data_IF_153444611892
#
_entry.id   IF_153444611892
#
_cell.length_a   1.000
_cell.length_b   1.000
_cell.length_c   1.000
_cell.angle_alpha   90.00
_cell.angle_beta   90.00
_cell.angle_gamma   90.00
#
_symmetry.space_group_name_H-M   'P 1'
#
loop_
_entity.id
_entity.type
_entity.pdbx_description
1 polymer ?
#
# COMPACT_ATOMS: atom_id res chain seq x y z
N UNK A 1 -13.28 7.51 -13.19
CA UNK A 1 -12.22 8.83 -13.11
C UNK A 1 -11.49 8.41 -11.98
N UNK A 2 -10.37 8.58 -12.37
CA UNK A 2 -9.03 8.09 -11.27
C UNK A 2 -8.32 9.09 -10.54
N UNK A 3 -8.13 8.65 -9.77
CA UNK A 3 -7.55 10.32 -8.86
C UNK A 3 -6.16 9.42 -8.46
N UNK A 4 -5.16 9.95 -8.82
CA UNK A 4 -4.00 9.26 -9.02
C UNK A 4 -2.52 10.62 -7.83
N UNK A 5 -2.17 10.31 -6.65
CA UNK A 5 -1.62 11.27 -5.95
C UNK A 5 -0.36 10.57 -5.47
N UNK A 6 1.08 11.08 -4.85
CA UNK A 6 1.78 10.68 -4.19
C UNK A 6 2.03 10.92 -2.86
N UNK A 7 1.66 9.81 -1.81
CA UNK A 7 1.82 9.97 -0.71
C UNK A 7 3.21 9.69 -0.09
N UNK A 8 3.68 10.81 1.10
CA UNK A 8 4.87 10.15 1.73
C UNK A 8 4.51 10.26 3.47
N UNK A 9 4.60 9.14 3.44
CA UNK A 9 4.05 8.25 4.68
C UNK A 9 5.70 7.97 5.59
N UNK A 10 6.79 8.09 5.54
CA UNK A 10 7.69 8.13 6.16
C UNK A 10 7.72 9.64 7.15
N UNK A 11 8.07 9.75 8.58
CA UNK A 11 8.45 10.81 8.51
C UNK A 11 9.43 11.71 9.11
N UNK A 12 9.42 12.42 8.19
CA UNK A 12 11.18 13.37 7.85
C UNK A 12 11.87 13.69 9.09
N UNK A 13 10.84 13.67 10.42
CA UNK A 13 11.51 14.11 11.60
C UNK A 13 12.46 12.69 12.32
N UNK A 14 12.11 11.80 12.23
CA UNK A 14 13.01 10.72 12.25
C UNK A 14 13.97 10.15 11.27
N UNK A 15 15.22 10.52 11.76
CA UNK A 15 16.25 9.85 10.60
C UNK A 15 16.24 8.36 10.19
N UNK A 16 16.23 8.02 9.15
CA UNK A 16 16.19 6.79 8.59
C UNK A 16 14.70 6.22 8.61
N UNK A 17 13.71 7.02 8.38
CA UNK A 17 12.30 6.54 8.49
C UNK A 17 11.46 6.05 7.13
N UNK A 18 12.59 6.37 5.96
CA UNK A 18 12.41 5.92 4.70
C UNK A 18 12.62 4.56 4.35
N UNK A 19 13.81 3.75 5.52
CA UNK A 19 14.19 2.27 5.34
C UNK A 19 14.37 2.24 6.56
N UNK A 20 13.22 2.00 7.66
CA UNK A 20 13.41 1.97 9.01
C UNK A 20 14.18 0.70 9.19
N UNK A 21 13.83 -0.53 8.72
CA UNK A 21 14.57 -2.07 9.22
C UNK A 21 16.45 -1.71 8.69
N UNK A 22 16.62 -1.14 7.65
CA UNK A 22 17.93 -0.55 7.08
C UNK A 22 18.41 -0.06 8.05
N UNK A 23 17.77 1.47 8.99
CA UNK A 23 18.21 2.27 9.69
C UNK A 23 18.36 1.90 11.17
N UNK A 24 18.08 0.25 11.20
CA UNK A 24 17.62 -0.43 12.50
C UNK A 24 18.81 -1.70 12.36
N UNK A 25 19.60 -1.57 11.04
CA UNK A 25 20.86 -2.85 11.01
C UNK A 25 21.73 -2.43 11.79
N UNK A 26 22.73 -3.09 12.89
CA UNK A 26 23.24 -3.06 13.80
C UNK A 26 23.21 -2.03 14.71
N UNK A 27 21.88 -2.08 15.23
CA UNK A 27 21.25 -1.43 16.91
C UNK A 27 21.06 -2.60 17.66
N UNK A 28 21.63 -2.65 18.72
CA UNK A 28 21.16 -3.51 19.57
C UNK A 28 19.31 -4.11 19.69
N UNK A 29 18.89 -5.02 20.00
CA UNK A 29 17.98 -5.26 19.53
C UNK A 29 16.22 -4.52 20.07
N UNK A 30 16.91 -4.36 21.69
CA UNK A 30 15.72 -3.34 22.48
C UNK A 30 15.78 -1.98 21.52
N UNK A 31 17.17 -1.08 21.25
CA UNK A 31 17.22 0.29 20.53
C UNK A 31 16.29 -0.21 19.56
N UNK A 32 16.75 -1.33 18.19
CA UNK A 32 16.30 -1.52 17.08
C UNK A 32 14.29 -1.54 17.46
N UNK A 33 14.11 -1.71 17.99
CA UNK A 33 12.32 -1.95 18.42
C UNK A 33 12.03 -0.78 18.96
N UNK A 34 12.15 0.07 19.72
CA UNK A 34 12.24 1.56 20.41
C UNK A 34 12.32 2.49 19.00
N UNK A 35 13.14 2.25 17.92
CA UNK A 35 12.93 2.85 16.75
C UNK A 35 12.03 2.74 15.91
N UNK A 36 11.75 1.04 16.15
CA UNK A 36 10.82 0.74 14.77
C UNK A 36 9.32 1.23 15.43
N UNK A 37 9.42 0.82 16.49
CA UNK A 37 8.20 1.72 17.29
C UNK A 37 7.74 2.63 16.55
N UNK A 38 8.92 3.70 16.66
CA UNK A 38 8.53 5.26 16.50
C UNK A 38 8.48 5.39 15.20
N UNK A 39 9.04 4.82 14.35
CA UNK A 39 8.83 5.18 12.91
C UNK A 39 7.42 4.30 12.55
N UNK A 40 6.85 3.08 13.11
CA UNK A 40 5.53 3.04 12.84
C UNK A 40 4.50 4.16 13.38
N UNK A 41 4.26 3.99 14.33
CA UNK A 41 3.45 5.81 14.96
C UNK A 41 3.77 6.77 14.15
N UNK A 42 4.89 7.37 13.47
CA UNK A 42 4.94 7.94 12.88
C UNK A 42 4.31 8.18 10.81
N UNK A 43 4.35 6.87 10.76
CA UNK A 43 3.80 5.92 9.40
C UNK A 43 2.44 5.83 9.35
N UNK A 44 2.13 5.60 10.60
CA UNK A 44 1.01 5.63 10.79
C UNK A 44 -0.19 6.73 10.70
N UNK A 45 0.32 7.83 11.75
CA UNK A 45 -0.48 9.14 11.22
C UNK A 45 -0.34 9.67 10.49
N UNK A 46 0.57 9.20 9.52
CA UNK A 46 1.10 10.19 8.47
C UNK A 46 -0.14 9.36 6.95
N UNK A 47 -0.49 8.36 7.19
CA UNK A 47 -0.68 7.72 6.04
C UNK A 47 -2.52 7.52 6.55
N UNK A 48 -3.07 7.61 7.88
CA UNK A 48 -4.36 8.23 8.42
C UNK A 48 -4.66 9.66 7.67
N UNK A 49 -3.93 10.44 7.55
CA UNK A 49 -3.81 11.54 7.64
C UNK A 49 -4.21 11.95 5.59
N UNK A 50 -3.14 11.16 5.01
CA UNK A 50 -3.13 11.15 3.84
C UNK A 50 -4.63 10.42 3.41
N UNK A 51 -4.60 9.65 3.91
CA UNK A 51 -6.00 8.69 3.50
C UNK A 51 -7.48 9.69 3.54
N UNK A 52 -7.58 10.16 4.70
CA UNK A 52 -8.75 11.34 5.03
C UNK A 52 -8.64 12.57 4.13
N UNK A 53 -7.91 12.70 3.80
CA UNK A 53 -7.49 14.23 2.54
C UNK A 53 -7.94 13.17 1.35
N UNK A 54 -7.89 12.17 1.20
CA UNK A 54 -7.86 11.78 -0.13
C UNK A 54 -9.77 11.51 -0.04
N UNK A 55 -10.26 10.72 0.66
CA UNK A 55 -11.69 10.54 1.29
C UNK A 55 -12.25 11.83 1.33
N UNK A 56 -11.74 12.85 1.68
CA UNK A 56 -12.66 14.19 1.69
C UNK A 56 -12.56 14.61 0.58
N UNK A 57 -11.64 14.93 -0.32
CA UNK A 57 -11.74 15.35 -1.45
C UNK A 57 -12.77 14.54 -2.11
N UNK A 58 -12.83 13.25 -2.27
CA UNK A 58 -14.04 12.18 -2.84
C UNK A 58 -15.35 12.87 -2.53
N UNK A 59 -14.95 12.92 -1.68
CA UNK A 59 -16.79 13.15 -0.54
C UNK A 59 -17.51 14.50 -1.28
N UNK A 60 -16.16 15.68 -1.59
CA UNK A 60 -16.29 16.87 -1.95
C UNK A 60 -16.95 16.99 -3.36
N UNK A 61 -16.27 16.12 -4.11
CA UNK A 61 -16.76 15.54 -5.65
C UNK A 61 -17.81 14.87 -5.41
N UNK A 62 -18.73 14.62 -4.64
CA UNK A 62 -20.20 13.28 -4.39
C UNK A 62 -19.94 12.07 -4.16
N UNK A 63 -18.40 11.71 -4.20
CA UNK A 63 -18.45 10.13 -4.71
C UNK A 63 -17.77 9.67 -3.13
N UNK A 64 -18.78 8.49 -2.92
CA UNK A 64 -18.60 7.53 -2.05
C UNK A 64 -17.01 6.50 -2.23
N UNK A 65 -16.87 6.62 -0.94
CA UNK A 65 -15.65 5.27 -0.44
C UNK A 65 -15.77 4.51 0.24
N UNK A 66 -15.69 2.97 -0.49
CA UNK A 66 -16.58 1.52 -0.09
C UNK A 66 -15.44 1.07 0.36
N UNK A 67 -14.27 1.01 0.16
CA UNK A 67 -12.93 0.00 0.57
C UNK A 67 -11.68 0.67 0.09
N UNK A 68 -10.31 -0.38 0.71
CA UNK A 68 -9.20 -0.06 -0.21
C UNK A 68 -8.22 -1.38 -0.47
N UNK A 69 -8.23 -1.35 -1.40
CA UNK A 69 -7.20 -2.47 -2.32
C UNK A 69 -5.39 -2.30 -1.82
N UNK A 70 -5.23 -3.33 -1.23
CA UNK A 70 -3.46 -3.07 -0.57
C UNK A 70 -3.16 -4.04 -1.31
N UNK A 71 -2.09 -4.02 -2.09
CA UNK A 71 -0.62 -4.93 -2.86
C UNK A 71 -0.33 -5.49 -1.78
N UNK A 72 -0.40 -6.42 -1.73
CA UNK A 72 1.06 -7.46 -0.86
C UNK A 72 1.88 -8.06 -1.95
N UNK A 73 3.19 -7.76 -1.43
CA UNK A 73 4.10 -8.63 -1.79
C UNK A 73 4.64 -10.35 -1.87
N UNK A 74 4.47 -10.73 -0.67
CA UNK A 74 4.33 -12.20 -0.33
C UNK A 74 3.09 -12.76 0.59
N UNK A 75 2.89 -11.33 1.35
CA UNK A 75 1.63 -11.88 2.64
C UNK A 75 1.84 -12.46 3.14
N UNK A 76 3.36 -12.94 3.81
CA UNK A 76 4.27 -13.63 4.60
C UNK A 76 4.05 -12.72 5.83
N UNK A 77 4.04 -13.54 7.41
CA UNK A 77 4.43 -12.81 8.27
C UNK A 77 5.70 -12.84 8.57
N UNK A 78 6.60 -11.70 9.16
CA UNK A 78 7.77 -11.50 9.22
C UNK A 78 8.18 -12.67 10.42
N UNK A 79 9.54 -12.51 10.43
CA UNK A 79 10.05 -13.41 11.66
C UNK A 79 10.59 -12.53 12.62
N UNK A 80 11.26 -13.40 13.69
CA UNK A 80 11.21 -12.52 14.78
C UNK A 80 12.56 -11.32 14.27
N UNK A 81 12.75 -10.00 15.08
CA UNK A 81 13.22 -8.71 14.89
C UNK A 81 14.53 -9.28 14.07
N UNK A 82 15.21 -9.95 15.35
CA UNK A 82 16.21 -10.53 15.42
C UNK A 82 17.44 -11.32 14.21
N UNK A 83 16.13 -11.85 14.04
CA UNK A 83 16.27 -13.14 12.48
C UNK A 83 15.92 -12.00 11.32
N UNK A 84 15.13 -10.71 10.87
CA UNK A 84 14.82 -9.89 10.57
C UNK A 84 16.11 -9.04 10.00
N UNK A 85 16.60 -8.56 11.43
CA UNK A 85 18.05 -7.88 11.02
C UNK A 85 19.43 -8.43 10.83
N UNK A 86 18.98 -9.59 10.81
CA UNK A 86 20.90 -10.88 10.27
C UNK A 86 20.53 -10.80 9.07
N UNK A 87 19.50 -10.43 8.21
CA UNK A 87 19.57 -10.92 6.72
C UNK A 87 18.73 -9.65 5.92
N UNK A 88 19.70 -8.99 5.09
CA UNK A 88 19.51 -7.96 3.98
C UNK A 88 18.32 -8.45 3.66
N UNK A 89 18.41 -9.52 2.63
CA UNK A 89 17.29 -9.76 2.09
C UNK A 89 15.94 -9.73 2.86
N UNK A 90 15.79 -10.23 4.00
CA UNK A 90 14.57 -9.87 4.91
C UNK A 90 14.36 -8.36 5.86
N UNK A 91 15.48 -7.60 5.78
CA UNK A 91 14.86 -5.96 6.09
C UNK A 91 14.68 -5.51 4.79
N UNK A 92 15.09 -5.71 3.21
CA UNK A 92 13.84 -4.80 2.31
C UNK A 92 12.48 -5.50 2.43
N UNK A 93 12.77 -6.91 3.10
CA UNK A 93 11.23 -7.53 2.85
C UNK A 93 10.62 -6.35 3.85
N UNK A 94 11.19 -6.30 5.34
CA UNK A 94 10.33 -5.91 6.49
C UNK A 94 10.14 -3.98 6.17
N UNK A 95 11.25 -3.71 5.36
CA UNK A 95 11.18 -2.09 4.99
C UNK A 95 9.60 -2.02 4.16
N UNK A 96 9.08 -2.85 3.20
CA UNK A 96 8.09 -2.87 2.16
C UNK A 96 7.03 -2.84 2.82
N UNK A 97 6.71 -4.18 4.49
CA UNK A 97 6.02 -4.51 5.28
C UNK A 97 5.73 -3.11 5.95
N UNK A 98 6.44 -2.86 6.58
CA UNK A 98 6.43 -1.23 7.53
C UNK A 98 5.52 -0.33 6.88
N UNK A 99 5.45 0.03 5.59
CA UNK A 99 4.65 0.86 4.74
C UNK A 99 3.30 0.41 4.84
N UNK A 100 3.05 -0.83 4.17
CA UNK A 100 2.02 -1.61 3.91
C UNK A 100 1.19 -1.85 5.42
N UNK A 101 1.60 -2.36 6.56
CA UNK A 101 1.39 -2.15 7.68
C UNK A 101 0.36 -0.69 7.88
N UNK A 102 1.56 0.15 7.64
CA UNK A 102 0.94 1.63 8.33
C UNK A 102 -0.32 2.07 7.36
N UNK A 103 -0.30 1.98 6.09
CA UNK A 103 -1.57 1.94 4.77
C UNK A 103 -2.59 1.28 5.54
N UNK A 104 -2.36 -0.01 5.93
CA UNK A 104 -3.24 -1.11 6.49
C UNK A 104 -4.24 -0.43 7.54
N UNK A 105 -3.58 -0.07 9.02
CA UNK A 105 -4.00 0.33 9.96
C UNK A 105 -4.71 1.43 9.51
N UNK A 106 -4.05 2.52 8.66
CA UNK A 106 -4.74 3.85 8.58
C UNK A 106 -6.31 3.54 7.60
N UNK A 107 -6.16 2.47 6.85
CA UNK A 107 -7.35 2.93 6.12
C UNK A 107 -8.58 1.72 7.44
N UNK A 108 -8.28 1.06 8.06
CA UNK A 108 -9.13 0.29 9.02
C UNK A 108 -9.39 1.61 10.27
N UNK A 109 -8.90 2.67 10.35
CA UNK A 109 -9.02 3.86 11.34
C UNK A 109 -10.04 4.44 10.80
N UNK A 110 -10.19 4.48 9.34
CA UNK A 110 -10.72 5.18 8.70
C UNK A 110 -12.19 4.55 8.02
N UNK A 111 -12.34 3.23 9.16
CA UNK A 111 -13.69 2.20 8.27
C UNK A 111 -13.40 1.89 7.03
N UNK A 112 -12.75 2.13 6.32
CA UNK A 112 -12.16 1.30 4.94
C UNK A 112 -12.09 -0.25 5.13
N UNK A 113 -12.82 -1.15 4.62
CA UNK A 113 -12.57 -2.56 4.55
C UNK A 113 -11.14 -2.51 3.61
N UNK A 114 -9.95 -3.19 4.12
CA UNK A 114 -9.12 -3.49 3.17
C UNK A 114 -9.40 -4.84 2.50
N UNK A 115 -9.02 -4.72 1.37
CA UNK A 115 -9.11 -6.09 0.59
C UNK A 115 -7.73 -6.64 0.37
N UNK A 116 -6.66 -7.31 0.69
CA UNK A 116 -5.51 -7.55 0.45
C UNK A 116 -5.66 -8.30 -1.24
N UNK A 117 -4.46 -7.87 -1.28
CA UNK A 117 -4.25 -8.47 -2.95
C UNK A 117 -2.93 -8.84 -3.15
N UNK A 118 -2.49 -10.54 -3.43
CA UNK A 118 -1.17 -10.64 -4.23
C UNK A 118 -0.90 -10.19 -5.52
N UNK A 119 0.39 -9.37 -5.21
CA UNK A 119 0.69 -8.48 -6.44
C UNK A 119 0.71 -9.13 -7.76
N UNK A 120 1.25 -10.77 -7.26
CA UNK A 120 1.32 -11.62 -8.56
C UNK A 120 -0.17 -12.03 -9.18
N UNK A 121 -0.76 -12.05 -8.26
CA UNK A 121 -2.04 -12.94 -8.64
C UNK A 121 -3.55 -12.06 -9.42
N UNK A 122 -2.62 -10.49 -9.22
CA UNK A 122 -3.91 -9.51 -9.31
C UNK A 122 -4.58 -9.92 -10.86
N UNK A 123 -3.56 -10.01 -11.73
CA UNK A 123 -4.23 -9.92 -13.30
C UNK A 123 -4.98 -10.99 -13.32
N UNK A 124 -4.64 -12.36 -12.90
CA UNK A 124 -6.01 -13.69 -12.90
C UNK A 124 -6.94 -13.50 -11.81
N UNK A 125 -7.16 -12.80 -10.80
CA UNK A 125 -7.83 -12.36 -9.89
C UNK A 125 -8.61 -11.66 -10.57
N UNK A 126 -8.39 -10.48 -11.09
CA UNK A 126 -8.80 -9.59 -11.78
C UNK A 126 -9.97 -10.10 -12.96
N UNK A 127 -9.38 -10.63 -13.73
CA UNK A 127 -9.92 -11.38 -15.00
C UNK A 127 -11.52 -12.44 -14.64
N UNK A 128 -10.74 -13.21 -13.04
CA UNK A 128 -12.16 -13.97 -13.01
C UNK A 128 -12.88 -12.65 -12.29
N UNK A 129 -12.52 -12.40 -11.48
CA UNK A 129 -13.40 -11.43 -10.67
C UNK A 129 -14.64 -10.43 -11.33
N UNK A 130 -13.58 -9.84 -11.95
CA UNK A 130 -14.05 -8.50 -13.44
C UNK A 130 -15.04 -9.49 -14.54
N UNK A 131 -14.90 -11.09 -14.37
CA UNK A 131 -15.65 -11.62 -15.83
C UNK A 131 -14.84 -10.79 -17.35
N UNK A 132 -13.45 -10.51 -17.30
CA UNK A 132 -13.11 -10.23 -18.13
C UNK A 132 -11.89 -10.41 -19.08
N UNK A 133 -11.52 -10.56 -19.77
CA UNK A 133 -10.40 -11.35 -20.13
C UNK A 133 -8.98 -10.70 -19.81
N UNK A 134 -7.61 -11.43 -19.37
CA UNK A 134 -6.64 -10.30 -19.37
C UNK A 134 -6.17 -9.53 -20.26
N UNK A 135 -6.16 -10.13 -21.51
CA UNK A 135 -5.99 -8.65 -22.59
C UNK A 135 -6.74 -7.70 -22.78
N UNK A 136 -8.09 -7.73 -22.31
CA UNK A 136 -8.90 -6.70 -22.31
C UNK A 136 -8.98 -6.14 -21.23
N UNK A 137 -8.66 -6.49 -19.74
CA UNK A 137 -8.36 -5.56 -18.57
C UNK A 137 -7.09 -4.90 -18.93
N UNK A 138 -5.59 -5.33 -19.85
CA UNK A 138 -4.65 -4.59 -20.37
C UNK A 138 -5.21 -3.36 -21.06
N UNK A 139 -6.01 -3.97 -21.91
CA UNK A 139 -6.32 -2.88 -22.92
C UNK A 139 -6.84 -1.38 -21.90
N UNK A 140 -8.38 -2.12 -21.33
CA UNK A 140 -8.63 -1.10 -20.07
C UNK A 140 -8.04 0.09 -19.43
N UNK A 141 -6.88 -0.44 -18.50
CA UNK A 141 -5.83 -0.38 -18.05
C UNK A 141 -5.15 0.85 -18.97
N UNK A 142 -4.98 0.35 -19.86
CA UNK A 142 -3.75 1.05 -20.73
C UNK A 142 -4.48 2.45 -21.29
N UNK A 143 -5.67 2.11 -21.66
CA UNK A 143 -6.35 3.48 -22.22
C UNK A 143 -7.01 4.44 -21.11
N UNK A 144 -7.34 4.04 -20.07
CA UNK A 144 -6.96 5.19 -18.71
C UNK A 144 -6.03 5.73 -18.54
N UNK A 145 -4.79 4.88 -18.99
CA UNK A 145 -3.39 5.49 -18.33
C UNK A 145 -2.97 6.76 -19.50
N UNK A 146 -3.89 6.55 -20.63
CA UNK A 146 -4.08 7.60 -22.23
C UNK A 146 -4.65 8.91 -21.23
N UNK A 147 -5.76 8.42 -20.38
CA UNK A 147 -6.19 9.53 -19.97
C UNK A 147 -5.65 10.68 -18.69
N UNK A 148 -5.40 9.14 -17.76
CA UNK A 148 -4.54 10.63 -16.56
C UNK A 148 -3.14 10.61 -16.92
N UNK A 149 -2.79 10.23 -18.08
CA UNK A 149 -1.20 10.78 -18.51
C UNK A 149 0.06 9.81 -17.35
N UNK A 150 1.04 10.52 -17.52
CA UNK A 150 2.29 9.93 -17.38
C UNK A 150 2.41 10.66 -15.51
N UNK A 151 3.29 9.83 -14.72
CA UNK A 151 3.64 8.35 -15.08
C UNK A 151 2.60 7.46 -14.69
N UNK A 152 2.56 5.89 -15.58
CA UNK A 152 1.35 4.76 -15.68
C UNK A 152 2.51 3.90 -15.45
N UNK A 153 3.19 3.09 -14.49
CA UNK A 153 3.69 2.34 -14.41
C UNK A 153 2.97 1.12 -13.70
N UNK A 154 4.30 -0.11 -13.83
CA UNK A 154 3.34 -0.98 -13.25
C UNK A 154 2.30 -0.64 -12.02
N UNK A 155 3.24 0.09 -11.33
CA UNK A 155 2.41 -0.02 -9.96
C UNK A 155 1.10 0.94 -9.76
N UNK A 156 0.94 1.68 -10.97
CA UNK A 156 0.00 2.57 -11.17
C UNK A 156 -1.23 1.93 -11.38
N UNK A 157 -1.04 0.62 -12.30
CA UNK A 157 -2.05 -0.49 -13.49
C UNK A 157 -2.71 -1.05 -12.35
N UNK A 158 -1.25 -1.89 -11.12
CA UNK A 158 -1.79 -2.54 -10.34
C UNK A 158 -3.01 -1.87 -9.23
N UNK A 159 -2.60 -0.84 -8.81
CA UNK A 159 -3.31 0.00 -7.85
C UNK A 159 -5.01 -0.08 -8.62
N UNK A 160 -5.11 0.65 -9.69
CA UNK A 160 -6.21 0.93 -10.61
C UNK A 160 -7.06 -0.92 -10.37
N UNK A 161 -6.58 -1.71 -11.27
CA UNK A 161 -7.05 -3.18 -10.97
C UNK A 161 -7.23 -3.61 -9.53
N UNK A 162 -6.47 -3.76 -7.96
CA UNK A 162 -6.94 -3.38 -7.03
C UNK A 162 -7.96 -2.70 -6.61
N UNK A 163 -8.35 -1.70 -6.97
CA UNK A 163 -9.90 -0.70 -6.81
C UNK A 163 -10.84 -1.43 -7.37
N UNK A 164 -10.30 -1.60 -8.57
CA UNK A 164 -11.72 -2.27 -9.67
C UNK A 164 -12.23 -3.39 -8.59
N UNK A 165 -11.25 -4.42 -7.95
CA UNK A 165 -11.94 -5.40 -7.52
C UNK A 165 -12.62 -5.46 -6.05
N UNK A 166 -11.86 -4.09 -5.59
CA UNK A 166 -12.95 -3.54 -4.20
C UNK A 166 -14.32 -2.97 -4.93
N UNK A 167 -14.42 -2.35 -5.94
CA UNK A 167 -15.62 -2.22 -6.35
C UNK A 167 -16.24 -3.36 -6.99
N UNK A 168 -16.07 -4.19 -7.76
CA UNK A 168 -17.37 -5.23 -8.13
C UNK A 168 -17.05 -6.26 -7.18
N UNK A 169 -17.04 -5.84 -5.89
CA UNK A 169 -17.41 -6.89 -4.12
C UNK A 169 -18.77 -5.85 -4.00
N UNK A 170 -18.04 -4.49 -3.58
CA UNK A 170 -19.13 -3.26 -2.96
C UNK A 170 -20.18 -3.04 -3.78
N UNK A 171 -20.58 -4.09 -4.95
CA UNK A 171 -21.59 -3.35 -5.92
C UNK A 171 -22.99 -4.40 -6.16
#
# INVERSE_FOLDING_TARGET
MIDRRRIEIADPKITGSMQPYHAAEGLELDRARKYLERCEEGSRLRASKALQEVRDDLRRDGRETVGCGLLLASGRPLPPLAEVLASHARIHTADGEHFREALSTAAASLNLPVAPVPEKEIWARAAVDLRTPIADLERLVNAVGKTVGPPWTKDQKLAALSGWLVLAVAS
#
